data_IF_426566101467
#
_entry.id   IF_426566101467
#
_cell.length_a   1.000
_cell.length_b   1.000
_cell.length_c   1.000
_cell.angle_alpha   90.00
_cell.angle_beta   90.00
_cell.angle_gamma   90.00
#
_symmetry.space_group_name_H-M   'P 1'
#
loop_
_entity.id
_entity.type
_entity.pdbx_description
1 polymer ?
#
# COMPACT_ATOMS: atom_id res chain seq x y z
N UNK A 1 3.76 -9.27 5.03
CA UNK A 1 5.16 -9.06 4.19
C UNK A 1 6.13 -8.96 4.58
N UNK A 2 6.81 -10.33 4.46
CA UNK A 2 7.95 -9.81 4.37
C UNK A 2 8.83 -10.33 3.44
N UNK A 3 9.82 -9.38 3.11
CA UNK A 3 10.49 -9.75 1.27
C UNK A 3 12.26 -10.04 2.05
N UNK A 4 12.37 -11.24 2.09
CA UNK A 4 14.09 -11.38 1.82
C UNK A 4 14.71 -11.01 0.78
N UNK A 5 15.46 -9.95 0.44
CA UNK A 5 16.14 -9.36 -0.14
C UNK A 5 17.38 -9.58 -0.45
N UNK A 6 18.07 -10.20 -0.81
CA UNK A 6 19.80 -10.67 -1.00
C UNK A 6 19.97 -9.09 -0.93
N UNK A 7 20.80 -9.28 0.22
CA UNK A 7 21.99 -7.53 0.23
C UNK A 7 22.84 -7.69 -0.80
N UNK A 8 23.16 -8.55 -1.50
CA UNK A 8 24.47 -8.77 -2.15
C UNK A 8 23.77 -8.28 -3.46
N UNK A 9 22.95 -7.81 -3.76
CA UNK A 9 22.14 -7.09 -4.74
C UNK A 9 21.26 -6.02 -5.43
N UNK A 10 21.88 -5.28 -3.70
CA UNK A 10 20.53 -3.87 -3.79
C UNK A 10 20.74 -3.09 -4.91
N UNK A 11 22.16 -2.73 -5.80
CA UNK A 11 22.03 -1.75 -6.77
C UNK A 11 21.43 -2.17 -7.93
N UNK A 12 20.70 -3.46 -7.83
CA UNK A 12 19.85 -4.13 -8.98
C UNK A 12 18.38 -3.66 -8.86
N UNK A 13 17.98 -3.05 -7.83
CA UNK A 13 16.55 -2.83 -7.37
C UNK A 13 16.51 -1.30 -7.45
N UNK A 14 17.37 -0.51 -8.01
CA UNK A 14 17.14 0.66 -8.37
C UNK A 14 15.87 1.35 -9.27
N UNK A 15 15.65 -0.11 -10.20
CA UNK A 15 14.98 0.31 -11.52
C UNK A 15 13.49 -0.45 -11.09
N UNK A 16 12.72 -0.33 -9.94
CA UNK A 16 11.91 -0.83 -9.68
C UNK A 16 10.91 0.12 -8.58
N UNK A 17 9.55 0.60 -8.87
CA UNK A 17 9.18 1.84 -8.34
C UNK A 17 8.26 1.22 -7.05
N UNK A 18 7.72 0.03 -6.93
CA UNK A 18 7.17 -0.31 -6.16
C UNK A 18 7.60 -1.90 -5.53
N UNK A 19 7.20 -2.13 -4.15
CA UNK A 19 7.43 -3.55 -3.84
C UNK A 19 6.40 -4.89 -4.58
N UNK A 20 5.36 -4.28 -5.42
CA UNK A 20 4.42 -5.69 -5.84
C UNK A 20 5.79 -5.64 -7.52
N UNK A 21 6.23 -4.65 -7.86
CA UNK A 21 7.04 -4.81 -8.91
C UNK A 21 8.40 -5.57 -8.60
N UNK A 22 8.95 -5.71 -7.71
CA UNK A 22 9.75 -6.46 -6.88
C UNK A 22 9.54 -7.74 -6.32
N UNK A 23 7.95 -7.92 -5.62
CA UNK A 23 7.41 -9.54 -6.13
C UNK A 23 7.31 -9.81 -7.17
N UNK A 24 6.94 -9.55 -7.43
CA UNK A 24 7.01 -9.63 -9.64
C UNK A 24 8.27 -9.99 -10.31
N UNK A 25 9.10 -9.82 -10.26
CA UNK A 25 10.06 -9.33 -10.58
C UNK A 25 10.88 -10.95 -9.68
N UNK A 26 10.78 -10.60 -8.27
CA UNK A 26 11.26 -12.02 -8.12
C UNK A 26 11.23 -13.75 -7.95
N UNK A 27 9.73 -13.45 -8.33
CA UNK A 27 8.71 -14.54 -8.76
C UNK A 27 8.41 -14.99 -7.96
N UNK A 28 9.03 -15.25 -6.57
CA UNK A 28 8.70 -16.03 -5.09
C UNK A 28 7.29 -15.69 -4.71
N UNK A 29 6.57 -16.92 -4.87
CA UNK A 29 5.58 -16.85 -3.84
C UNK A 29 5.17 -16.90 -2.41
N UNK A 30 4.29 -16.87 -2.05
CA UNK A 30 3.83 -16.85 -0.56
C UNK A 30 4.90 -17.89 0.32
N UNK A 31 4.49 -19.21 -0.21
CA UNK A 31 5.47 -20.00 0.46
C UNK A 31 7.16 -19.61 -0.13
N UNK A 32 7.50 -19.38 -0.82
CA UNK A 32 9.31 -19.10 -0.85
C UNK A 32 9.35 -17.65 -0.35
N UNK A 33 8.64 -16.57 0.40
CA UNK A 33 8.26 -15.67 0.90
C UNK A 33 8.53 -16.13 2.60
N UNK A 34 7.92 -17.60 2.75
CA UNK A 34 8.13 -18.14 4.09
C UNK A 34 9.21 -19.13 4.26
N UNK A 35 10.16 -19.17 3.10
CA UNK A 35 10.84 -20.12 3.26
C UNK A 35 12.27 -20.15 4.03
N UNK A 36 11.86 -18.95 4.94
CA UNK A 36 12.84 -18.57 5.88
C UNK A 36 12.49 -19.03 7.37
N UNK A 37 13.08 -19.50 8.31
CA UNK A 37 12.73 -19.95 9.84
C UNK A 37 12.82 -18.58 10.19
N UNK A 38 12.15 -17.87 10.25
CA UNK A 38 11.82 -16.69 11.31
C UNK A 38 10.46 -17.10 12.36
N UNK A 39 10.77 -16.26 13.34
CA UNK A 39 10.01 -16.30 14.34
C UNK A 39 8.62 -15.84 14.12
N UNK A 40 7.65 -16.09 14.53
CA UNK A 40 6.59 -15.72 14.88
C UNK A 40 6.43 -14.45 15.13
N UNK A 41 7.48 -13.87 15.99
CA UNK A 41 7.26 -12.82 16.77
C UNK A 41 8.59 -11.47 15.77
N UNK A 42 9.34 -12.54 15.09
CA UNK A 42 10.20 -11.38 13.82
C UNK A 42 9.40 -10.96 12.83
N UNK A 43 8.56 -12.26 12.70
CA UNK A 43 7.13 -11.66 11.47
C UNK A 43 6.77 -10.66 12.06
N UNK A 44 5.47 -10.92 13.34
CA UNK A 44 5.34 -9.67 13.56
C UNK A 44 6.00 -8.22 13.68
N UNK A 45 6.92 -8.22 14.32
CA UNK A 45 8.38 -6.93 14.41
C UNK A 45 7.65 -6.13 12.94
N UNK A 46 8.34 -6.92 11.77
CA UNK A 46 8.39 -7.32 10.33
C UNK A 46 7.63 -6.19 9.58
N UNK A 47 6.09 -6.93 9.90
CA UNK A 47 4.52 -6.30 9.80
C UNK A 47 4.36 -4.87 10.21
N UNK A 48 4.73 -4.98 11.41
CA UNK A 48 4.34 -3.94 12.15
C UNK A 48 5.53 -2.45 11.28
N UNK A 49 6.59 -2.81 11.74
CA UNK A 49 8.02 -1.53 10.65
C UNK A 49 7.36 -1.34 8.81
N UNK A 50 6.83 -2.18 8.18
CA UNK A 50 6.29 -2.25 7.20
C UNK A 50 5.21 -1.63 7.33
N UNK A 51 3.64 -1.46 8.06
CA UNK A 51 2.90 -0.68 8.54
C UNK A 51 3.02 0.69 8.92
N UNK A 52 4.59 0.85 9.75
CA UNK A 52 5.02 2.06 10.32
C UNK A 52 5.48 2.99 9.03
N UNK A 53 6.21 2.40 8.24
CA UNK A 53 6.74 2.80 7.35
C UNK A 53 5.92 3.86 5.85
N UNK A 54 4.34 2.62 6.09
CA UNK A 54 3.61 3.13 5.13
C UNK A 54 3.24 4.16 5.06
N UNK A 55 2.88 4.20 6.74
CA UNK A 55 2.20 5.42 7.14
C UNK A 55 3.19 6.31 7.49
N UNK A 56 4.26 6.64 7.44
CA UNK A 56 5.20 7.65 7.32
C UNK A 56 5.55 8.28 6.32
N UNK A 57 5.31 7.60 4.99
CA UNK A 57 5.49 7.98 3.43
C UNK A 57 4.26 8.60 3.21
N UNK A 58 3.13 8.78 4.26
CA UNK A 58 1.59 9.52 3.60
C UNK A 58 0.66 7.98 2.85
N UNK A 59 1.03 7.14 3.29
CA UNK A 59 0.52 5.58 2.49
C UNK A 59 0.12 5.68 1.36
N UNK A 60 1.52 5.80 1.03
CA UNK A 60 2.34 5.56 -0.70
C UNK A 60 1.70 4.25 -0.52
N UNK A 61 0.99 3.70 -1.53
CA UNK A 61 0.90 1.91 -2.14
C UNK A 61 2.03 1.55 -2.55
N UNK A 62 3.11 2.10 -2.87
CA UNK A 62 4.44 1.39 -3.21
C UNK A 62 4.98 0.76 -2.54
N UNK A 63 4.98 1.13 -0.89
CA UNK A 63 5.59 0.98 0.06
C UNK A 63 4.81 0.00 0.38
N UNK A 64 3.70 -0.59 0.34
CA UNK A 64 3.12 -1.77 1.17
C UNK A 64 2.69 -2.42 -0.32
N UNK A 65 2.92 -3.70 -0.46
CA UNK A 65 2.06 -5.01 -1.64
C UNK A 65 0.66 -4.92 -1.47
N UNK A 66 0.75 -4.33 -2.80
CA UNK A 66 -0.80 -4.02 -2.67
C UNK A 66 -1.93 -4.88 -2.20
N UNK A 67 -1.76 -6.70 -2.01
CA UNK A 67 -2.86 -7.50 -1.69
C UNK A 67 -2.89 -7.29 -0.23
N UNK A 68 -2.39 -6.12 0.41
CA UNK A 68 -2.10 -5.85 2.03
C UNK A 68 -2.71 -4.28 2.10
N UNK A 69 -2.54 -3.33 1.35
CA UNK A 69 -2.55 -2.03 1.29
C UNK A 69 -4.06 -1.19 0.42
N UNK A 70 -3.89 -2.57 -0.35
CA UNK A 70 -5.67 -1.54 -1.14
C UNK A 70 -6.65 -2.14 -0.11
N UNK A 71 -6.74 -3.23 0.41
CA UNK A 71 -7.75 -3.60 1.29
C UNK A 71 -7.98 -2.61 2.86
N UNK A 72 -6.74 -2.59 2.88
CA UNK A 72 -6.58 -1.34 4.29
C UNK A 72 -7.26 -0.37 4.01
N UNK A 73 -6.59 0.57 2.94
CA UNK A 73 -7.03 1.85 2.54
C UNK A 73 -8.64 1.68 2.50
N UNK A 74 -8.89 0.88 1.89
CA UNK A 74 -10.54 0.32 1.14
C UNK A 74 -11.40 0.26 2.86
N UNK A 75 -10.62 -0.26 3.67
CA UNK A 75 -11.67 -0.45 4.95
C UNK A 75 -11.35 0.99 5.99
N UNK A 76 -10.20 1.79 5.68
CA UNK A 76 -9.87 2.53 6.46
C UNK A 76 -10.95 3.86 5.58
N UNK A 77 -11.12 4.05 4.11
CA UNK A 77 -11.87 4.70 3.53
C UNK A 77 -13.53 4.34 3.87
N UNK A 78 -14.06 3.30 3.82
CA UNK A 78 -15.27 3.11 4.35
C UNK A 78 -15.61 3.54 5.57
N UNK A 79 -14.85 3.34 6.67
CA UNK A 79 -14.96 3.84 7.94
C UNK A 79 -14.92 4.83 8.43
N UNK A 80 -14.14 5.95 7.40
CA UNK A 80 -14.04 7.37 7.74
C UNK A 80 -15.05 8.15 6.90
N UNK A 81 -15.30 7.51 5.77
CA UNK A 81 -17.19 7.74 4.92
C UNK A 81 -18.34 7.88 6.06
N UNK A 82 -18.18 6.89 6.66
CA UNK A 82 -19.39 6.84 7.97
C UNK A 82 -19.02 7.73 9.02
N UNK A 83 -17.93 8.53 9.19
CA UNK A 83 -17.76 9.66 10.30
C UNK A 83 -18.29 11.04 10.25
N UNK A 84 -18.55 11.95 11.08
CA UNK A 84 -19.01 13.26 11.17
C UNK A 84 -17.71 14.97 10.97
N UNK A 85 -16.55 13.93 10.87
CA UNK A 85 -15.64 14.87 11.30
C UNK A 85 -15.21 15.52 10.18
N UNK A 86 -15.29 15.89 9.11
CA UNK A 86 -15.66 16.33 7.60
C UNK A 86 -14.06 17.57 6.90
N UNK A 87 -13.82 17.97 8.40
CA UNK A 87 -11.99 18.67 8.13
C UNK A 87 -10.84 17.94 8.16
N UNK A 88 -10.75 17.22 9.44
CA UNK A 88 -9.43 16.42 9.09
C UNK A 88 -9.67 15.52 8.06
N UNK A 89 -10.98 14.90 7.68
CA UNK A 89 -11.21 13.71 7.00
C UNK A 89 -10.62 14.07 5.36
N UNK A 90 -11.29 15.65 5.29
CA UNK A 90 -11.25 16.12 4.07
C UNK A 90 -9.19 16.11 4.02
N UNK A 91 -8.35 17.05 4.79
CA UNK A 91 -7.20 16.87 4.64
C UNK A 91 -6.21 15.95 4.78
N UNK A 92 -6.55 14.67 5.42
CA UNK A 92 -6.49 12.87 5.45
C UNK A 92 -6.20 12.14 3.81
N UNK A 93 -8.20 12.32 3.51
CA UNK A 93 -8.31 11.90 2.45
C UNK A 93 -7.55 12.71 1.15
N UNK A 94 -7.42 13.75 1.03
CA UNK A 94 -6.92 14.65 0.50
C UNK A 94 -5.23 13.70 -0.19
N UNK A 95 -4.68 13.96 0.93
CA UNK A 95 -3.10 13.44 0.66
C UNK A 95 -3.09 12.24 0.13
N UNK A 96 -4.13 11.17 0.40
CA UNK A 96 -3.79 9.33 0.46
C UNK A 96 -4.37 9.71 -1.60
N UNK A 97 -5.32 10.15 -1.59
CA UNK A 97 -6.08 10.58 -3.31
C UNK A 97 -4.90 11.08 -4.43
N UNK A 98 -4.43 12.33 -3.41
CA UNK A 98 -3.36 12.52 -4.35
C UNK A 98 -2.16 11.64 -4.63
N UNK A 99 -1.73 10.70 -3.75
CA UNK A 99 -0.57 9.86 -3.98
C UNK A 99 -0.98 8.54 -4.44
N UNK A 100 -2.39 8.23 -4.66
CA UNK A 100 -2.75 7.11 -5.68
C UNK A 100 -2.72 7.72 -7.41
N UNK A 101 -1.64 6.69 -7.82
CA UNK A 101 -2.29 6.63 -9.39
C UNK A 101 -3.03 6.23 -9.85
N UNK A 102 -3.16 6.05 -11.28
CA UNK A 102 -4.18 5.26 -11.95
C UNK A 102 -4.63 4.28 -11.97
N UNK A 103 -3.59 3.20 -11.51
CA UNK A 103 -3.81 2.04 -11.31
C UNK A 103 -4.17 1.45 -9.82
N UNK A 104 -4.16 1.92 -8.72
CA UNK A 104 -4.69 1.69 -7.60
C UNK A 104 -6.27 2.28 -7.98
N UNK A 105 -6.71 3.39 -8.72
CA UNK A 105 -8.24 3.93 -9.15
C UNK A 105 -8.68 2.94 -9.72
N UNK A 106 -8.17 2.40 -10.83
CA UNK A 106 -8.55 1.25 -11.21
C UNK A 106 -8.70 0.08 -10.89
N UNK A 107 -7.73 -0.26 -10.04
CA UNK A 107 -7.91 -1.18 -9.30
C UNK A 107 -9.09 -1.19 -8.32
N UNK A 108 -10.00 -0.50 -7.94
CA UNK A 108 -10.89 -0.51 -6.80
C UNK A 108 -12.26 -1.02 -7.71
N UNK A 109 -12.59 -2.42 -7.26
CA UNK A 109 -13.73 -3.01 -7.86
C UNK A 109 -15.19 -2.64 -8.13
N UNK A 110 -14.97 -1.53 -7.26
CA UNK A 110 -16.30 -1.11 -6.62
C UNK A 110 -16.26 0.63 -7.57
N UNK A 111 -17.74 0.50 -8.47
CA UNK A 111 -17.91 1.60 -9.73
C UNK A 111 -18.57 3.05 -8.81
N UNK A 112 -18.90 2.77 -7.62
CA UNK A 112 -19.12 4.18 -6.28
C UNK A 112 -18.30 4.41 -5.86
N UNK A 113 -16.80 3.60 -5.53
CA UNK A 113 -16.07 4.16 -5.17
C UNK A 113 -14.98 4.45 -6.23
N UNK A 114 -14.71 3.89 -7.06
CA UNK A 114 -14.29 4.13 -8.18
C UNK A 114 -14.40 5.69 -9.11
N UNK A 115 -15.72 5.81 -8.94
CA UNK A 115 -16.00 7.08 -9.95
C UNK A 115 -15.92 8.30 -8.48
N UNK A 116 -16.11 7.96 -7.15
CA UNK A 116 -15.37 9.08 -6.55
C UNK A 116 -14.48 9.35 -6.18
N UNK A 117 -13.27 8.37 -6.39
CA UNK A 117 -11.53 8.81 -6.45
C UNK A 117 -11.69 9.24 -7.40
N UNK A 118 -11.98 8.86 -8.92
CA UNK A 118 -11.48 10.08 -9.80
C UNK A 118 -12.42 11.65 -10.12
N UNK A 119 -13.55 11.69 -9.52
CA UNK A 119 -13.98 13.02 -9.00
C UNK A 119 -12.97 13.95 -8.35
N UNK A 120 -12.64 12.74 -6.64
CA UNK A 120 -11.52 13.87 -6.07
C UNK A 120 -10.58 14.20 -6.31
N UNK A 121 -9.99 13.18 -7.11
CA UNK A 121 -8.40 13.33 -7.74
C UNK A 121 -8.65 14.80 -9.24
N UNK A 122 -9.45 14.94 -9.71
CA UNK A 122 -9.67 15.84 -10.81
C UNK A 122 -9.79 17.37 -9.69
N UNK A 123 -10.76 17.44 -8.39
CA UNK A 123 -10.71 18.44 -7.78
C UNK A 123 -9.71 18.64 -6.55
N UNK A 124 -8.66 18.03 -6.85
CA UNK A 124 -7.20 18.16 -6.30
C UNK A 124 -6.10 18.44 -7.21
N UNK A 125 -5.86 18.82 -8.48
CA UNK A 125 -5.54 19.51 -9.43
C UNK A 125 -5.81 20.34 -9.46
#
# INVERSE_FOLDING_TARGET
LIISIPTQDIEGWDGYDSIDEIIKATGKTEVDRKAFQISAEEEFWGHCSNIQTWVENNYDYRILDSQLSIPIITEILKGLLSKRNKENFRKFFMKVVVSLDDYIINSLDNEATHDKFKFLKNKSL
#
